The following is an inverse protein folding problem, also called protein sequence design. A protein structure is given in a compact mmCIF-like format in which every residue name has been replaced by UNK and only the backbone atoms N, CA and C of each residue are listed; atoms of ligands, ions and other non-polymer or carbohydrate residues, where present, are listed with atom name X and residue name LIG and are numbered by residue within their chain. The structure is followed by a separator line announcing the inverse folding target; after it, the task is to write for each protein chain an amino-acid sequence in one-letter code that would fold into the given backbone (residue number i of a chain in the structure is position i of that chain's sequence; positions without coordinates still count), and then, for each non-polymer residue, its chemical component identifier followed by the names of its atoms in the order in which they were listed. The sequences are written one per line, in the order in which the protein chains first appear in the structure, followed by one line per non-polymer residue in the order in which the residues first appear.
data_IF_269838216383
#
_entry.id   IF_269838216383
#
_cell.length_a   1.000
_cell.length_b   1.000
_cell.length_c   1.000
_cell.angle_alpha   90.00
_cell.angle_beta   90.00
_cell.angle_gamma   90.00
#
_symmetry.space_group_name_H-M   'P 1'
#
loop_
_entity.id
_entity.type
_entity.pdbx_description
1 polymer ?
#
# COMPACT_ATOMS: atom_id res chain seq x y z
N UNK A 1 -59.32 -39.44 11.95
CA UNK A 1 -60.23 -39.58 12.41
C UNK A 1 -61.32 -38.67 11.29
N UNK A 2 -61.85 -39.66 10.68
CA UNK A 2 -63.63 -39.87 9.86
C UNK A 2 -64.80 -39.30 10.25
N UNK A 3 -65.68 -39.23 9.22
CA UNK A 3 -66.01 -40.00 7.83
C UNK A 3 -67.33 -38.76 6.77
N UNK A 4 -67.31 -38.90 6.23
CA UNK A 4 -68.21 -39.74 5.08
C UNK A 4 -69.83 -38.69 5.58
N UNK A 5 -69.97 -38.51 4.47
CA UNK A 5 -71.13 -38.77 3.64
C UNK A 5 -71.29 -38.05 1.97
N UNK A 6 -71.64 -38.69 0.90
CA UNK A 6 -72.78 -38.95 0.14
C UNK A 6 -74.03 -38.79 0.26
N UNK A 7 -74.57 -38.28 -1.07
CA UNK A 7 -76.07 -38.40 -1.52
C UNK A 7 -76.01 -38.28 -3.19
N UNK A 8 -75.75 -38.43 -4.56
CA UNK A 8 -77.26 -39.00 -4.69
C UNK A 8 -77.84 -38.29 -5.21
N UNK A 9 -78.45 -38.28 -6.69
CA UNK A 9 -79.66 -38.33 -7.48
C UNK A 9 -79.95 -37.61 -8.78
N UNK A 10 -79.76 -38.59 -9.91
CA UNK A 10 -80.53 -38.19 -11.27
C UNK A 10 -81.65 -38.07 -11.26
N UNK A 11 -82.36 -37.81 -12.62
CA UNK A 11 -82.27 -36.88 -13.84
C UNK A 11 -83.53 -36.65 -14.04
N UNK A 12 -83.63 -35.48 -15.03
CA UNK A 12 -84.88 -35.33 -15.72
C UNK A 12 -84.27 -34.48 -17.29
N UNK A 13 -84.94 -35.86 -18.17
CA UNK A 13 -84.74 -35.06 -19.64
C UNK A 13 -86.18 -34.31 -20.16
N UNK A 14 -85.89 -33.32 -20.91
CA UNK A 14 -86.88 -32.90 -22.24
C UNK A 14 -85.63 -32.41 -23.01
N UNK A 15 -86.13 -33.36 -24.06
CA UNK A 15 -86.14 -33.11 -25.87
C UNK A 15 -86.73 -31.30 -25.90
N UNK A 16 -86.14 -30.77 -26.76
CA UNK A 16 -87.24 -29.25 -27.33
C UNK A 16 -86.10 -29.21 -28.80
N UNK A 17 -86.35 -29.57 -29.63
CA UNK A 17 -85.99 -28.95 -31.36
C UNK A 17 -85.80 -27.92 -31.75
N UNK A 18 -84.86 -27.30 -32.37
CA UNK A 18 -85.21 -26.52 -33.49
C UNK A 18 -84.61 -24.78 -33.53
N UNK A 19 -83.40 -25.16 -33.98
CA UNK A 19 -83.03 -24.03 -35.01
C UNK A 19 -81.60 -23.64 -35.17
N UNK A 20 -81.70 -23.99 -36.36
CA UNK A 20 -80.33 -23.77 -37.26
C UNK A 20 -80.02 -22.33 -37.34
N UNK A 21 -78.98 -21.55 -36.58
CA UNK A 21 -78.92 -20.38 -37.10
C UNK A 21 -77.45 -20.11 -37.41
N UNK A 22 -77.29 -20.09 -38.71
CA UNK A 22 -76.02 -19.36 -39.32
C UNK A 22 -75.51 -18.14 -38.55
N UNK A 23 -74.56 -18.38 -37.83
CA UNK A 23 -74.02 -17.16 -37.55
C UNK A 23 -72.66 -16.91 -37.58
N UNK A 24 -71.99 -16.00 -39.10
CA UNK A 24 -70.94 -15.60 -39.58
C UNK A 24 -70.83 -15.06 -38.86
N UNK A 25 -69.64 -15.55 -37.68
CA UNK A 25 -68.75 -15.01 -36.77
C UNK A 25 -67.51 -14.27 -37.60
N UNK A 26 -67.40 -12.53 -37.72
CA UNK A 26 -66.61 -12.01 -38.18
C UNK A 26 -65.38 -11.81 -37.36
N UNK A 27 -65.04 -12.96 -37.62
CA UNK A 27 -63.23 -12.82 -37.05
C UNK A 27 -62.56 -11.84 -37.33
N UNK A 28 -62.20 -10.91 -36.46
CA UNK A 28 -61.69 -9.57 -36.30
C UNK A 28 -60.34 -9.79 -37.07
N UNK A 29 -59.93 -9.18 -37.89
CA UNK A 29 -58.55 -9.29 -37.91
C UNK A 29 -57.45 -9.08 -37.15
N UNK A 30 -56.59 -10.44 -36.50
CA UNK A 30 -55.62 -9.72 -35.45
C UNK A 30 -55.34 -7.84 -35.08
N UNK A 31 -54.85 -7.36 -34.47
CA UNK A 31 -54.64 -6.01 -34.33
C UNK A 31 -53.09 -6.06 -34.95
N UNK A 32 -52.92 -5.02 -35.83
CA UNK A 32 -51.38 -4.99 -36.59
C UNK A 32 -50.46 -4.83 -35.26
N UNK A 33 -49.35 -5.94 -35.50
CA UNK A 33 -48.43 -5.72 -35.29
C UNK A 33 -47.72 -4.39 -34.38
N UNK A 34 -47.85 -4.07 -32.92
CA UNK A 34 -47.34 -2.59 -32.68
C UNK A 34 -45.79 -2.81 -33.11
N UNK A 35 -45.22 -1.66 -33.29
CA UNK A 35 -44.28 -1.48 -34.24
C UNK A 35 -42.87 -1.77 -32.83
N UNK A 36 -41.75 -2.80 -33.58
CA UNK A 36 -40.59 -2.73 -32.76
C UNK A 36 -40.20 -1.94 -32.08
N UNK A 37 -39.84 -1.78 -30.47
CA UNK A 37 -39.57 -1.14 -29.60
C UNK A 37 -38.39 -0.24 -30.09
N UNK A 38 -38.13 0.82 -30.12
CA UNK A 38 -36.76 1.27 -30.70
C UNK A 38 -35.77 1.31 -29.22
N UNK A 39 -34.72 1.22 -29.42
CA UNK A 39 -33.84 0.72 -28.33
C UNK A 39 -32.55 0.92 -28.65
N UNK A 40 -31.53 1.59 -27.72
CA UNK A 40 -30.28 2.17 -28.32
C UNK A 40 -29.38 0.38 -27.61
N UNK A 41 -28.15 0.56 -28.73
CA UNK A 41 -27.66 -0.31 -28.27
C UNK A 41 -25.58 -0.01 -28.19
N UNK A 42 -24.87 -0.83 -27.28
CA UNK A 42 -23.62 -0.40 -27.33
C UNK A 42 -23.41 -1.93 -27.78
N UNK A 43 -22.42 -1.58 -29.01
CA UNK A 43 -21.34 -2.60 -29.52
C UNK A 43 -20.49 -2.93 -28.72
N UNK A 44 -19.89 -4.14 -27.95
CA UNK A 44 -18.91 -4.44 -27.16
C UNK A 44 -17.43 -4.27 -27.97
N UNK A 45 -16.75 -3.64 -27.94
CA UNK A 45 -15.15 -3.69 -28.61
C UNK A 45 -13.97 -4.09 -27.26
N UNK A 46 -13.52 -4.88 -27.96
CA UNK A 46 -12.13 -4.66 -26.64
C UNK A 46 -11.48 -3.48 -26.19
N UNK A 47 -10.96 -3.19 -25.79
CA UNK A 47 -10.31 -1.83 -25.09
C UNK A 47 -9.30 -1.82 -24.17
N UNK A 48 -8.08 -1.54 -24.54
CA UNK A 48 -6.84 -1.55 -23.50
C UNK A 48 -7.44 -0.36 -22.31
N UNK A 49 -7.31 -0.99 -20.77
CA UNK A 49 -8.14 0.07 -20.16
C UNK A 49 -6.74 0.05 -18.77
N UNK A 50 -6.27 1.36 -18.68
CA UNK A 50 -5.17 1.77 -17.38
C UNK A 50 -6.31 1.29 -16.16
N UNK A 51 -5.37 0.05 -15.09
CA UNK A 51 -6.10 0.20 -13.83
C UNK A 51 -5.57 0.62 -12.54
N UNK A 52 -5.95 1.19 -11.84
CA UNK A 52 -5.31 1.54 -10.60
C UNK A 52 -5.36 0.71 -9.47
N UNK A 53 -5.18 0.94 -8.46
CA UNK A 53 -5.03 -0.41 -7.36
C UNK A 53 -4.77 0.59 -6.02
N UNK A 54 -5.79 1.33 -4.82
CA UNK A 54 -5.45 1.93 -3.46
C UNK A 54 -5.40 1.40 -2.83
N UNK A 55 -4.02 1.47 -1.67
CA UNK A 55 -3.65 0.68 -0.87
C UNK A 55 -3.51 2.05 0.43
N UNK A 56 -4.00 1.39 1.53
CA UNK A 56 -3.59 1.86 2.89
C UNK A 56 -2.69 2.60 2.71
N UNK A 57 -1.66 3.03 2.67
CA UNK A 57 0.24 2.98 3.42
C UNK A 57 0.65 4.08 4.52
N UNK A 58 1.51 3.99 5.08
CA UNK A 58 2.21 4.87 5.89
C UNK A 58 3.55 5.17 5.65
N UNK A 59 3.50 6.52 5.85
CA UNK A 59 4.76 7.59 5.54
C UNK A 59 5.74 6.74 6.65
N UNK A 60 7.12 6.61 6.40
CA UNK A 60 7.71 6.08 7.19
C UNK A 60 9.25 6.73 6.49
N UNK A 61 9.98 7.36 7.91
CA UNK A 61 11.26 7.94 7.29
C UNK A 61 12.26 7.62 6.91
N UNK A 62 12.97 8.00 5.87
CA UNK A 62 13.97 7.84 4.56
C UNK A 62 14.94 7.09 5.78
N UNK A 63 15.56 7.45 6.81
CA UNK A 63 16.19 6.66 7.89
C UNK A 63 15.64 7.64 9.16
N UNK A 64 15.75 6.71 10.28
CA UNK A 64 15.73 6.87 11.70
C UNK A 64 16.48 6.59 12.47
N UNK A 65 17.22 7.18 13.36
CA UNK A 65 18.44 7.11 13.64
C UNK A 65 17.93 7.64 15.61
N UNK A 66 18.03 6.28 16.17
CA UNK A 66 17.88 6.32 17.79
C UNK A 66 19.69 6.99 18.47
N UNK A 67 19.36 8.12 19.03
CA UNK A 67 20.30 9.09 19.83
C UNK A 67 20.59 8.50 21.26
N UNK A 68 21.41 7.69 21.54
CA UNK A 68 21.66 6.95 22.60
C UNK A 68 23.12 7.33 23.37
N UNK A 69 22.65 7.53 24.80
CA UNK A 69 24.50 7.69 25.34
C UNK A 69 25.18 6.61 25.23
N UNK A 70 26.57 6.67 25.17
CA UNK A 70 27.20 6.20 25.12
C UNK A 70 28.25 5.36 26.52
N UNK A 71 28.30 7.36 27.76
CA UNK A 71 28.86 6.61 28.76
C UNK A 71 27.71 7.46 30.07
N UNK A 72 27.18 7.25 31.27
CA UNK A 72 26.92 7.13 32.25
C UNK A 72 27.39 8.88 32.68
N UNK A 73 26.17 9.45 33.43
CA UNK A 73 26.61 11.11 33.88
C UNK A 73 25.62 11.71 33.95
N UNK A 74 25.20 12.98 34.20
CA UNK A 74 24.49 14.21 34.44
C UNK A 74 24.51 14.77 33.15
N UNK A 75 23.34 15.15 32.26
CA UNK A 75 23.44 16.26 30.55
C UNK A 75 23.75 17.48 31.91
N UNK A 76 24.77 18.45 30.99
CA UNK A 76 25.08 19.28 31.75
C UNK A 76 24.31 20.41 30.62
N UNK A 77 24.27 20.14 29.61
CA UNK A 77 24.31 20.53 28.46
C UNK A 77 23.02 20.42 27.03
N UNK A 78 22.09 20.69 26.66
CA UNK A 78 21.38 20.46 25.27
C UNK A 78 21.22 21.62 24.44
N UNK A 79 22.24 21.37 23.06
CA UNK A 79 22.86 22.30 22.62
C UNK A 79 21.78 22.57 21.32
N UNK A 80 20.66 22.14 21.15
CA UNK A 80 19.72 21.81 20.21
C UNK A 80 17.95 22.41 20.64
N UNK A 81 17.56 22.44 19.16
CA UNK A 81 16.05 22.82 20.02
C UNK A 81 15.28 21.30 19.13
N UNK A 82 13.95 21.14 20.06
CA UNK A 82 13.70 20.03 19.58
C UNK A 82 12.76 20.30 18.16
N UNK A 83 12.83 19.46 17.19
CA UNK A 83 11.76 20.01 15.83
C UNK A 83 12.84 20.18 15.00
N UNK A 84 14.30 20.61 15.28
CA UNK A 84 15.27 21.71 14.67
C UNK A 84 15.58 20.63 13.43
N UNK A 85 16.50 21.03 12.36
CA UNK A 85 17.59 20.60 11.69
C UNK A 85 18.72 20.80 12.43
N UNK A 86 19.23 19.41 12.09
CA UNK A 86 20.60 19.32 12.92
C UNK A 86 21.76 18.45 11.32
N UNK A 87 22.91 18.69 11.60
CA UNK A 87 23.88 18.73 10.63
C UNK A 87 24.55 17.52 10.94
N UNK A 88 25.78 16.08 10.42
CA UNK A 88 26.41 15.24 10.90
C UNK A 88 27.36 15.68 11.72
N UNK A 89 27.71 15.42 12.84
CA UNK A 89 29.02 16.03 13.97
C UNK A 89 28.34 17.04 14.64
N UNK A 90 27.54 17.70 14.43
CA UNK A 90 26.69 18.49 15.08
C UNK A 90 26.74 18.12 17.05
N UNK A 91 27.03 18.94 17.62
CA UNK A 91 27.23 18.47 19.40
C UNK A 91 25.53 18.51 19.77
N UNK A 92 24.71 17.70 20.40
CA UNK A 92 23.31 17.68 20.80
C UNK A 92 23.45 17.32 22.10
N UNK A 93 24.56 16.73 23.29
CA UNK A 93 24.51 16.77 24.54
C UNK A 93 26.15 16.87 24.95
N UNK A 94 25.88 17.51 26.03
CA UNK A 94 27.12 17.15 27.06
C UNK A 94 26.74 17.26 28.34
N UNK A 95 27.73 16.04 28.76
CA UNK A 95 27.43 15.14 29.97
C UNK A 95 28.74 15.00 30.73
N UNK A 96 28.44 15.55 32.14
CA UNK A 96 29.58 15.84 32.80
C UNK A 96 30.76 14.69 32.81
N UNK A 97 31.49 15.50 32.58
CA UNK A 97 33.19 15.09 31.82
C UNK A 97 33.81 14.74 33.45
N UNK A 98 33.45 15.13 34.58
CA UNK A 98 34.45 15.36 35.47
C UNK A 98 35.33 13.42 35.57
N UNK A 99 34.22 12.81 36.03
CA UNK A 99 34.73 11.85 36.51
C UNK A 99 35.71 11.07 35.59
N UNK A 100 34.74 11.14 34.29
CA UNK A 100 35.81 10.53 32.84
C UNK A 100 37.45 11.17 32.48
N UNK A 101 37.37 12.71 32.72
CA UNK A 101 38.42 13.36 32.69
C UNK A 101 39.60 12.69 34.18
N UNK A 102 38.87 12.10 35.25
CA UNK A 102 39.48 11.76 36.20
C UNK A 102 40.21 10.81 35.71
N UNK A 103 39.26 9.95 35.36
CA UNK A 103 39.58 8.36 34.70
C UNK A 103 41.05 8.32 33.50
N UNK A 104 41.00 9.67 32.46
CA UNK A 104 41.67 9.78 31.78
C UNK A 104 42.98 10.10 31.97
N UNK A 105 43.40 10.50 33.04
CA UNK A 105 44.43 10.94 33.66
C UNK A 105 45.10 10.11 34.87
N UNK A 106 44.61 9.07 35.34
CA UNK A 106 44.59 8.19 36.04
C UNK A 106 45.51 7.61 35.05
N UNK A 107 44.83 6.56 33.89
CA UNK A 107 45.20 6.11 32.93
C UNK A 107 46.62 6.45 32.01
N UNK A 108 46.43 7.84 31.73
CA UNK A 108 47.70 8.52 31.38
C UNK A 108 48.85 7.97 32.59
N UNK A 109 48.74 8.44 33.78
CA UNK A 109 49.54 8.10 34.81
C UNK A 109 50.37 6.96 34.82
N UNK A 110 49.45 5.43 34.91
CA UNK A 110 49.83 4.24 34.73
C UNK A 110 50.61 3.93 33.37
N UNK A 111 50.07 4.70 32.01
CA UNK A 111 51.01 4.39 31.06
C UNK A 111 52.34 4.94 31.14
N UNK A 112 52.85 6.27 31.78
CA UNK A 112 53.46 6.64 31.74
C UNK A 112 54.57 5.72 32.42
N UNK A 113 54.26 5.42 33.67
CA UNK A 113 54.95 4.60 34.20
C UNK A 113 55.04 3.26 33.70
N UNK A 114 54.54 2.61 32.76
CA UNK A 114 55.03 1.36 32.41
C UNK A 114 56.06 1.95 31.40
N UNK A 115 55.80 2.94 30.23
CA UNK A 115 56.88 3.12 29.53
C UNK A 115 58.14 3.63 29.95
N UNK A 116 58.44 4.33 31.30
CA UNK A 116 59.69 4.64 32.15
C UNK A 116 60.40 3.30 32.36
N UNK A 117 59.10 2.25 33.05
CA UNK A 117 60.01 1.29 32.84
C UNK A 117 60.63 0.32 32.15
N UNK A 118 59.81 0.42 30.41
CA UNK A 118 60.48 -0.31 29.75
C UNK A 118 61.57 0.51 29.47
N UNK A 119 61.79 1.88 29.16
CA UNK A 119 62.71 2.86 28.48
C UNK A 119 64.16 2.25 29.80
N UNK A 120 63.74 1.62 31.46
CA UNK A 120 64.95 1.89 32.04
C UNK A 120 65.64 0.18 31.59
N UNK A 121 64.03 -0.66 31.31
CA UNK A 121 64.96 -2.12 31.26
C UNK A 121 65.53 -2.46 30.12
N UNK A 122 65.38 -1.71 29.07
CA UNK A 122 65.83 -2.41 27.66
C UNK A 122 67.03 -2.12 27.40
N UNK A 123 67.95 -0.66 28.10
CA UNK A 123 69.59 -0.62 28.04
C UNK A 123 69.93 -1.83 29.31
N UNK A 124 69.33 -1.97 30.11
CA UNK A 124 69.82 -3.11 30.85
C UNK A 124 69.76 -4.72 30.62
N UNK A 125 68.75 -4.92 29.87
CA UNK A 125 68.94 -6.23 28.94
C UNK A 125 70.27 -6.17 27.45
N UNK A 126 70.46 -4.65 27.02
CA UNK A 126 71.37 -4.92 26.14
C UNK A 126 72.84 -4.91 26.34
N UNK A 127 72.89 -5.20 27.94
CA UNK A 127 73.94 -5.33 28.91
C UNK A 127 74.15 -7.06 29.67
N UNK A 128 73.07 -7.54 29.48
CA UNK A 128 72.82 -8.50 30.27
C UNK A 128 72.71 -8.45 31.78
N UNK A 129 72.20 -7.45 32.54
CA UNK A 129 72.07 -6.98 33.69
C UNK A 129 70.56 -7.34 34.21
N UNK A 130 69.57 -7.91 33.02
CA UNK A 130 68.45 -8.64 33.56
C UNK A 130 67.94 -9.37 32.55
N UNK A 131 66.94 -10.21 32.90
CA UNK A 131 65.86 -11.14 32.19
C UNK A 131 65.41 -10.82 30.92
N UNK A 132 65.67 -11.52 29.76
CA UNK A 132 64.82 -11.11 28.83
C UNK A 132 62.97 -11.02 29.48
N UNK A 133 63.18 -11.91 29.75
CA UNK A 133 61.75 -11.89 30.83
C UNK A 133 60.74 -11.17 31.03
N UNK A 134 62.06 -10.01 31.42
CA UNK A 134 61.49 -8.75 32.52
C UNK A 134 61.41 -7.59 31.61
N UNK A 135 62.00 -7.87 30.18
CA UNK A 135 61.65 -7.07 29.42
C UNK A 135 60.19 -6.90 28.71
N UNK A 136 60.10 -8.29 28.50
CA UNK A 136 58.97 -8.91 28.08
C UNK A 136 57.59 -8.32 28.65
N UNK A 137 57.76 -8.69 29.97
CA UNK A 137 56.53 -8.81 31.18
C UNK A 137 56.70 -6.80 30.96
N UNK A 138 57.73 -5.93 31.07
CA UNK A 138 57.32 -4.41 31.19
C UNK A 138 56.89 -4.19 29.73
N UNK A 139 57.05 -4.76 28.58
CA UNK A 139 56.53 -4.35 27.26
C UNK A 139 54.93 -4.45 27.18
N UNK A 140 54.67 -5.93 28.01
CA UNK A 140 53.13 -6.09 27.87
C UNK A 140 52.30 -5.41 28.46
N UNK A 141 52.93 -4.83 29.44
CA UNK A 141 52.31 -4.26 30.74
C UNK A 141 51.88 -2.52 30.30
N UNK A 142 53.59 -2.23 28.85
CA UNK A 142 53.08 -0.43 28.66
C UNK A 142 51.99 -1.04 27.08
N UNK A 143 51.76 -1.88 26.57
CA UNK A 143 51.17 -2.67 26.02
C UNK A 143 49.56 -2.34 26.59
N UNK A 144 49.32 -2.96 27.80
CA UNK A 144 47.66 -3.05 28.58
C UNK A 144 47.59 -1.41 28.93
N UNK A 145 48.31 -0.99 28.94
CA UNK A 145 48.16 0.56 29.74
C UNK A 145 48.17 1.74 28.84
N UNK A 146 48.58 1.86 27.68
CA UNK A 146 47.98 2.49 26.13
C UNK A 146 46.68 1.85 25.87
N UNK A 147 46.38 0.50 26.27
CA UNK A 147 45.15 0.01 25.77
C UNK A 147 43.84 0.54 26.57
N UNK A 148 44.34 0.64 28.31
CA UNK A 148 43.26 1.33 28.97
C UNK A 148 43.39 2.88 29.04
N UNK A 149 44.36 3.82 28.46
CA UNK A 149 44.55 5.42 27.87
C UNK A 149 43.54 4.97 26.74
N UNK A 150 43.77 4.37 25.84
CA UNK A 150 42.63 4.91 24.39
C UNK A 150 41.36 4.19 25.12
N UNK A 151 40.89 3.83 26.22
CA UNK A 151 39.55 3.20 26.70
C UNK A 151 38.97 4.24 27.06
N UNK A 152 39.77 4.67 27.94
CA UNK A 152 39.57 6.28 29.01
C UNK A 152 39.19 7.25 28.26
N UNK A 153 40.40 7.40 26.82
CA UNK A 153 40.04 8.50 26.40
C UNK A 153 38.75 8.74 25.30
N UNK A 154 38.85 7.65 25.01
CA UNK A 154 36.97 7.33 24.03
C UNK A 154 35.80 7.33 25.12
N UNK A 155 35.92 6.53 26.31
CA UNK A 155 34.81 7.24 27.23
C UNK A 155 34.55 8.67 27.48
N UNK A 156 36.01 9.67 27.57
CA UNK A 156 35.82 11.14 28.09
C UNK A 156 35.47 11.31 26.62
N UNK A 157 35.88 11.09 25.28
CA UNK A 157 35.14 11.96 24.10
C UNK A 157 33.95 11.50 23.94
N UNK A 158 33.10 10.43 24.26
CA UNK A 158 31.75 10.25 24.23
C UNK A 158 30.99 10.98 25.43
N UNK A 159 31.42 11.35 26.55
CA UNK A 159 30.83 12.72 27.01
C UNK A 159 30.01 13.51 26.30
N UNK A 160 30.67 13.66 25.01
CA UNK A 160 29.84 14.90 23.79
C UNK A 160 29.43 13.97 23.19
N UNK A 161 27.79 13.95 22.78
CA UNK A 161 27.34 13.21 22.07
C UNK A 161 26.63 14.04 20.84
N UNK A 162 27.29 13.50 19.51
CA UNK A 162 26.40 14.45 18.13
C UNK A 162 25.76 13.60 17.49
N UNK A 163 25.58 13.73 16.50
CA UNK A 163 24.15 13.71 15.61
C UNK A 163 24.90 12.81 14.36
N UNK A 164 25.21 11.35 14.20
CA UNK A 164 25.51 10.61 13.03
C UNK A 164 25.10 10.66 12.09
N UNK A 165 23.70 11.42 11.78
CA UNK A 165 22.77 11.42 10.38
C UNK A 165 22.75 13.32 10.35
N UNK A 166 22.34 14.06 9.30
CA UNK A 166 21.78 15.04 9.41
C UNK A 166 20.32 14.51 9.49
N UNK A 167 19.48 15.54 9.66
CA UNK A 167 17.79 15.47 9.59
C UNK A 167 17.19 16.32 10.91
N UNK A 168 15.82 15.89 10.87
CA UNK A 168 14.96 16.61 12.16
C UNK A 168 15.28 16.13 13.41
N UNK A 169 15.42 16.60 14.09
CA UNK A 169 15.79 16.21 15.52
C UNK A 169 14.40 16.12 16.49
N UNK A 170 13.97 14.80 16.97
CA UNK A 170 12.67 14.70 17.79
C UNK A 170 12.55 15.18 19.05
N UNK A 171 12.00 15.04 20.17
CA UNK A 171 11.56 15.38 21.22
C UNK A 171 13.11 14.90 21.85
N UNK A 172 13.17 15.68 23.02
CA UNK A 172 14.26 15.08 24.26
C UNK A 172 13.92 13.99 24.84
N UNK A 173 14.20 13.20 25.68
CA UNK A 173 13.83 11.88 26.42
C UNK A 173 14.40 12.59 27.85
N UNK A 174 15.82 13.08 28.25
CA UNK A 174 16.50 13.88 29.28
C UNK A 174 16.77 15.13 28.79
N UNK A 175 16.28 15.81 29.40
CA UNK A 175 16.08 17.34 29.44
C UNK A 175 18.12 17.71 30.75
N UNK A 176 18.10 18.85 30.58
CA UNK A 176 19.42 19.34 31.17
C UNK A 176 19.27 19.36 33.03
N UNK A 177 20.15 18.19 33.39
CA UNK A 177 20.11 18.09 35.07
C UNK A 177 19.71 16.49 34.65
N UNK A 178 19.44 16.13 34.28
CA UNK A 178 18.89 14.55 33.75
C UNK A 178 19.97 13.59 34.21
N UNK A 179 19.99 12.43 34.40
CA UNK A 179 20.72 11.16 35.22
C UNK A 179 20.68 10.51 33.62
N UNK A 180 21.73 9.73 33.01
CA UNK A 180 22.00 9.13 32.53
C UNK A 180 22.73 7.51 32.83
N UNK A 181 21.78 6.60 33.21
CA UNK A 181 22.09 5.54 33.82
C UNK A 181 22.65 4.21 33.07
N UNK A 182 22.61 4.44 31.95
CA UNK A 182 23.53 3.06 31.21
C UNK A 182 23.38 3.98 29.71
N UNK A 183 24.41 2.27 28.99
CA UNK A 183 25.26 3.40 28.13
C UNK A 183 24.36 3.11 26.85
N UNK A 184 23.01 2.60 27.24
CA UNK A 184 21.77 2.25 26.09
C UNK A 184 20.76 3.75 26.01
N UNK A 185 20.65 4.35 27.24
CA UNK A 185 20.04 5.51 27.70
C UNK A 185 19.13 6.17 26.40
N UNK A 186 18.12 5.94 25.59
CA UNK A 186 17.26 6.61 24.56
C UNK A 186 17.36 8.38 24.91
N UNK A 187 18.07 9.24 24.13
CA UNK A 187 18.16 10.54 24.35
C UNK A 187 17.20 11.66 23.88
N UNK A 188 17.31 11.10 22.18
CA UNK A 188 16.21 11.52 20.92
C UNK A 188 16.12 10.74 20.11
N UNK A 189 15.57 11.11 19.06
CA UNK A 189 16.01 10.90 17.61
C UNK A 189 16.34 11.87 16.74
N UNK A 190 16.85 10.80 15.48
CA UNK A 190 16.82 12.43 14.59
C UNK A 190 16.34 11.04 12.94
N UNK A 191 15.12 12.23 12.80
CA UNK A 191 14.34 11.60 11.15
C UNK A 191 15.30 11.88 10.12
N UNK A 192 15.48 11.51 9.03
CA UNK A 192 15.52 12.13 7.84
C UNK A 192 14.71 11.94 7.02
N UNK A 193 13.98 13.21 6.29
CA UNK A 193 12.47 13.16 6.21
C UNK A 193 12.49 13.72 4.22
N UNK A 194 13.83 13.77 4.01
CA UNK A 194 13.59 14.11 2.25
C UNK A 194 14.71 12.68 1.94
N UNK A 195 14.86 11.51 0.92
CA UNK A 195 13.29 11.51 0.65
C UNK A 195 12.47 10.08 2.01
N UNK A 196 11.27 10.63 1.57
CA UNK A 196 10.48 9.52 2.73
C UNK A 196 10.22 8.07 1.89
N UNK A 197 9.58 7.32 2.60
CA UNK A 197 8.99 6.25 2.17
C UNK A 197 7.56 6.22 2.24
N UNK A 198 6.91 5.17 2.04
CA UNK A 198 5.38 4.80 1.87
C UNK A 198 4.93 3.28 1.72
N UNK A 199 4.65 2.98 2.82
CA UNK A 199 4.86 1.50 2.73
C UNK A 199 2.95 1.38 2.61
N UNK A 200 3.36 -0.18 1.90
CA UNK A 200 1.51 -0.17 2.20
C UNK A 200 1.52 -1.98 1.42
N UNK A 201 0.92 -2.34 1.90
CA UNK A 201 0.30 -4.26 1.84
C UNK A 201 -0.93 -4.77 1.21
N UNK A 202 -0.65 -5.25 -0.46
CA UNK A 202 -1.16 -5.59 -0.97
C UNK A 202 -1.11 -7.08 -0.39
N UNK A 203 -2.58 -7.58 -0.39
CA UNK A 203 -2.86 -8.94 -0.02
C UNK A 203 -2.14 -9.85 -1.08
N UNK A 204 -1.20 -11.63 -0.73
CA UNK A 204 -0.64 -12.15 -1.54
C UNK A 204 -1.79 -12.72 -2.94
N UNK A 205 -2.72 -12.66 -2.71
CA UNK A 205 -3.71 -12.87 -3.92
C UNK A 205 -3.77 -11.75 -4.72
N UNK A 206 -3.60 -10.52 -4.39
CA UNK A 206 -3.68 -9.87 -5.36
C UNK A 206 -2.28 -9.55 -6.22
N UNK A 207 -1.33 -9.74 -5.63
CA UNK A 207 -0.03 -9.51 -5.71
C UNK A 207 0.00 -11.13 -7.32
N UNK A 208 -0.48 -12.00 -6.78
CA UNK A 208 -0.22 -13.71 -7.27
C UNK A 208 -1.41 -12.90 -9.05
N UNK A 209 -2.07 -12.11 -8.73
CA UNK A 209 -2.95 -12.04 -9.75
C UNK A 209 -2.29 -11.12 -10.74
N UNK A 210 -1.45 -9.92 -9.97
CA UNK A 210 -0.27 -9.36 -10.82
C UNK A 210 0.43 -9.83 -11.52
N UNK A 211 1.29 -10.97 -10.80
CA UNK A 211 2.21 -11.42 -11.21
C UNK A 211 1.66 -12.64 -12.63
N UNK A 212 0.41 -13.19 -12.77
CA UNK A 212 -0.16 -13.97 -13.43
C UNK A 212 -0.76 -13.26 -14.85
N UNK A 213 -0.01 -12.04 -15.12
CA UNK A 213 -0.28 -11.30 -16.40
C UNK A 213 1.19 -10.92 -16.58
N UNK A 214 1.53 -10.91 -18.10
CA UNK A 214 2.30 -10.96 -19.12
C UNK A 214 3.54 -10.71 -18.45
N UNK A 215 3.35 -8.98 -18.15
CA UNK A 215 4.29 -7.94 -18.11
C UNK A 215 4.05 -7.47 -16.58
N UNK A 216 3.61 -8.41 -16.05
CA UNK A 216 3.46 -8.46 -14.35
C UNK A 216 4.75 -8.99 -13.16
N UNK A 217 5.40 -9.86 -13.83
CA UNK A 217 6.71 -10.11 -13.62
C UNK A 217 7.91 -8.97 -13.95
N UNK A 218 7.67 -8.05 -14.67
CA UNK A 218 8.21 -6.85 -14.99
C UNK A 218 8.13 -5.38 -14.65
N UNK A 219 6.51 -5.95 -14.44
CA UNK A 219 5.92 -4.55 -13.10
C UNK A 219 6.77 -4.63 -11.44
N UNK A 220 6.26 -5.75 -11.16
CA UNK A 220 6.85 -5.97 -10.09
C UNK A 220 7.80 -6.41 -9.60
N UNK A 221 8.72 -5.46 -9.78
CA UNK A 221 10.04 -5.44 -9.14
C UNK A 221 10.59 -3.99 -8.53
N UNK A 222 11.60 -3.82 -8.13
CA UNK A 222 11.84 -2.91 -7.47
C UNK A 222 12.63 -1.59 -8.65
N UNK A 223 12.24 -0.42 -8.94
CA UNK A 223 12.47 0.55 -9.78
C UNK A 223 11.91 -0.07 -11.42
N UNK A 224 10.69 -0.77 -10.84
CA UNK A 224 9.59 -0.59 -12.29
C UNK A 224 9.10 0.66 -12.35
N UNK A 225 8.52 0.25 -14.07
CA UNK A 225 7.56 1.41 -14.38
C UNK A 225 5.94 1.80 -13.60
N UNK A 226 5.66 0.77 -12.32
CA UNK A 226 4.86 1.16 -11.56
C UNK A 226 4.72 2.26 -11.07
N UNK A 227 3.99 3.03 -11.46
CA UNK A 227 3.49 4.66 -10.60
C UNK A 227 2.89 4.50 -9.54
N UNK A 228 3.13 5.38 -7.99
CA UNK A 228 2.66 5.15 -7.06
C UNK A 228 2.33 6.54 -6.48
N UNK A 229 1.10 7.20 -6.41
CA UNK A 229 0.84 8.18 -6.16
C UNK A 229 0.90 8.39 -4.39
N UNK A 230 0.55 9.13 -3.74
CA UNK A 230 0.13 9.26 -2.43
C UNK A 230 -0.78 10.27 -2.33
N UNK A 231 -2.51 9.56 -2.26
CA UNK A 231 -3.41 10.63 -2.06
C UNK A 231 -2.79 10.98 -0.61
N UNK A 232 -3.23 12.13 -0.47
CA UNK A 232 -3.36 12.42 1.20
C UNK A 232 -4.85 12.81 2.00
N UNK A 233 -5.06 13.00 2.85
CA UNK A 233 -6.23 12.31 3.47
C UNK A 233 -7.53 13.73 3.09
N UNK A 234 -6.67 14.83 2.68
CA UNK A 234 -7.25 15.93 2.28
C UNK A 234 -8.61 15.30 0.82
N UNK A 235 -7.91 14.55 0.60
CA UNK A 235 -8.00 13.49 -1.18
C UNK A 235 -7.18 14.92 -2.29
N UNK A 236 -6.19 15.29 -1.74
CA UNK A 236 -5.43 15.93 -2.59
C UNK A 236 -4.30 14.70 -2.80
N UNK A 237 -3.76 15.10 -4.28
CA UNK A 237 -2.42 13.86 -4.63
C UNK A 237 -1.39 15.00 -4.80
N UNK A 238 -0.53 14.11 -4.07
CA UNK A 238 1.14 14.69 -3.80
C UNK A 238 1.73 14.89 -4.89
N UNK A 239 2.19 15.79 -5.34
CA UNK A 239 2.82 16.09 -6.46
C UNK A 239 3.48 15.51 -7.55
N UNK A 240 4.31 15.02 -6.32
CA UNK A 240 5.51 13.78 -6.73
C UNK A 240 5.53 12.54 -6.63
N UNK A 241 5.34 11.67 -7.78
CA UNK A 241 5.10 10.07 -7.92
C UNK A 241 6.36 9.37 -7.33
N UNK A 242 5.99 8.27 -6.56
CA UNK A 242 7.17 7.22 -5.72
C UNK A 242 7.50 6.57 -6.47
N UNK A 243 8.51 5.81 -6.83
CA UNK A 243 9.12 4.52 -7.27
C UNK A 243 8.99 3.17 -6.12
N UNK A 244 8.39 2.20 -6.61
CA UNK A 244 8.61 1.14 -6.14
C UNK A 244 10.28 0.68 -5.76
N UNK A 245 10.41 0.61 -4.39
CA UNK A 245 12.07 0.43 -4.22
C UNK A 245 12.56 -0.91 -3.31
N UNK A 246 11.29 -1.38 -2.56
CA UNK A 246 11.93 -2.34 -2.06
C UNK A 246 9.51 -2.96 -1.98
N UNK A 247 10.42 -4.55 -1.92
CA UNK A 247 9.14 -5.60 -1.83
C UNK A 247 10.07 -6.63 -0.50
N UNK A 248 8.55 -7.00 0.28
CA UNK A 248 9.29 -8.23 1.40
C UNK A 248 9.23 -9.48 0.94
N UNK A 249 10.22 -10.23 0.65
CA UNK A 249 10.54 -11.71 0.59
C UNK A 249 8.72 -12.39 0.99
N UNK A 250 8.80 -11.73 2.66
CA UNK A 250 8.21 -12.59 3.53
C UNK A 250 6.79 -12.02 3.86
N UNK A 251 5.89 -12.70 4.13
CA UNK A 251 4.40 -12.29 4.57
C UNK A 251 4.40 -12.02 5.78
N UNK A 252 3.01 -10.96 5.76
CA UNK A 252 3.01 -10.63 7.17
C UNK A 252 1.84 -11.97 7.70
N UNK A 253 2.38 -11.85 9.20
CA UNK A 253 2.20 -12.96 9.73
C UNK A 253 0.66 -12.99 10.41
N UNK A 254 -0.38 -13.77 9.84
CA UNK A 254 -1.37 -13.35 10.14
C UNK A 254 -3.09 -12.63 9.46
N UNK A 255 -1.84 -11.86 8.60
CA UNK A 255 -2.74 -10.94 7.24
C UNK A 255 -2.78 -11.33 6.29
N UNK A 256 -1.39 -11.87 5.73
CA UNK A 256 -1.52 -12.78 4.71
C UNK A 256 -1.29 -11.78 3.25
N UNK A 257 -0.68 -10.53 3.72
CA UNK A 257 0.01 -9.46 3.20
C UNK A 257 1.38 -9.45 2.84
N UNK A 258 1.92 -8.43 1.65
CA UNK A 258 3.07 -8.58 1.21
C UNK A 258 3.35 -6.75 1.44
N UNK A 259 4.80 -6.74 2.30
CA UNK A 259 4.90 -4.91 2.62
C UNK A 259 5.41 -4.74 1.06
N UNK A 260 4.89 -3.50 0.58
CA UNK A 260 5.42 -2.38 -0.51
C UNK A 260 6.18 -1.92 0.13
N UNK A 261 7.30 -1.07 -0.30
CA UNK A 261 7.62 0.14 -0.23
C UNK A 261 8.01 1.10 -1.16
N UNK A 262 7.87 2.41 -1.42
CA UNK A 262 7.79 3.21 -2.45
C UNK A 262 8.88 4.31 -1.37
N UNK A 263 9.51 5.53 -2.51
CA UNK A 263 10.26 5.64 -2.13
C UNK A 263 10.08 7.40 -3.02
N UNK A 264 9.56 8.42 -2.29
CA UNK A 264 8.82 9.67 -2.65
C UNK A 264 10.58 10.28 -2.45
N UNK A 265 10.32 11.40 -3.16
CA UNK A 265 10.91 13.02 -2.87
C UNK A 265 10.17 13.61 -1.72
N UNK A 266 10.97 14.44 -0.81
CA UNK A 266 9.81 14.91 -0.13
C UNK A 266 10.86 16.32 0.14
N UNK A 267 11.19 17.46 -0.29
CA UNK A 267 11.68 18.25 -0.38
C UNK A 267 10.61 19.48 0.87
N UNK A 268 9.41 19.35 0.31
CA UNK A 268 8.88 20.74 1.08
C UNK A 268 8.55 19.59 2.81
N UNK A 269 9.06 18.45 2.80
CA UNK A 269 8.67 18.04 4.22
C UNK A 269 7.01 17.96 4.43
N UNK A 270 6.03 18.23 2.97
CA UNK A 270 4.61 17.58 3.37
C UNK A 270 4.30 15.91 3.73
N UNK A 271 4.73 14.92 2.98
CA UNK A 271 4.58 13.95 3.75
C UNK A 271 5.76 13.83 5.06
N UNK A 272 4.39 13.25 6.11
CA UNK A 272 5.50 13.49 7.69
C UNK A 272 5.59 12.22 8.03
N UNK A 273 6.32 11.49 8.50
CA UNK A 273 6.33 9.81 8.87
C UNK A 273 5.15 9.55 9.84
N UNK A 274 4.60 8.83 10.38
CA UNK A 274 3.27 8.37 10.72
C UNK A 274 2.29 8.76 10.08
N UNK A 275 2.01 9.49 8.69
CA UNK A 275 0.50 9.92 8.55
C UNK A 275 0.58 8.69 7.44
N UNK A 276 -0.71 8.64 7.59
CA UNK A 276 -1.42 7.62 6.68
C UNK A 276 -1.95 8.74 5.44
N UNK A 277 -1.76 7.90 4.51
CA UNK A 277 -1.86 7.87 3.22
C UNK A 277 -2.77 6.88 1.96
N UNK A 278 -3.24 7.29 1.27
CA UNK A 278 -3.65 6.37 0.07
C UNK A 278 -2.34 5.94 -1.33
N UNK A 279 -1.73 5.09 -0.62
CA UNK A 279 -0.68 4.92 -2.14
C UNK A 279 -2.15 4.36 -2.95
N UNK A 280 -1.64 5.17 -4.32
CA UNK A 280 -2.36 4.39 -5.34
C UNK A 280 -1.17 4.09 -6.37
N UNK A 281 -1.28 2.67 -6.90
CA UNK A 281 -0.62 2.13 -7.71
C UNK A 281 -1.03 1.74 -9.04
N UNK A 282 -0.66 2.31 -10.06
CA UNK A 282 -0.42 2.74 -11.41
C UNK A 282 0.22 2.26 -12.62
N UNK A 283 -0.46 1.91 -13.32
CA UNK A 283 0.70 1.31 -14.82
C UNK A 283 0.57 0.04 -14.97
N UNK A 284 -0.12 -0.61 -14.59
CA UNK A 284 -0.92 -1.86 -15.06
C UNK A 284 -1.86 -1.68 -16.42
N UNK A 285 -1.89 -2.24 -17.64
CA UNK A 285 -2.78 -2.18 -18.48
C UNK A 285 -3.51 -3.46 -18.91
N UNK A 286 -4.97 -3.18 -18.72
CA UNK A 286 -5.55 -4.88 -19.04
C UNK A 286 -6.35 -4.66 -20.59
N UNK A 287 -5.51 -4.95 -21.23
CA UNK A 287 -6.05 -5.34 -22.95
C UNK A 287 -7.32 -6.15 -23.35
N UNK A 288 -8.00 -6.02 -24.15
CA UNK A 288 -8.80 -7.05 -24.29
C UNK A 288 -10.42 -6.81 -23.44
N UNK A 289 -10.16 -5.86 -22.21
CA UNK A 289 -10.87 -5.07 -21.42
C UNK A 289 -12.05 -4.99 -22.01
N UNK A 290 -13.71 -5.97 -21.99
CA UNK A 290 -14.81 -5.66 -22.16
C UNK A 290 -15.68 -4.29 -21.48
N UNK A 291 -15.98 -3.54 -22.10
CA UNK A 291 -16.53 -2.42 -21.13
C UNK A 291 -18.11 -2.00 -21.57
N UNK A 292 -19.07 -1.66 -20.58
CA UNK A 292 -20.82 -1.79 -20.77
C UNK A 292 -20.79 -0.46 -20.42
N UNK A 293 -22.11 0.89 -20.31
CA UNK A 293 -22.02 1.94 -19.71
C UNK A 293 -22.94 0.87 -18.53
N UNK A 294 -22.55 1.45 -17.28
CA UNK A 294 -23.19 1.19 -15.90
C UNK A 294 -24.93 0.85 -16.25
N UNK A 295 -25.54 1.66 -16.59
CA UNK A 295 -26.86 1.61 -17.02
C UNK A 295 -27.45 0.60 -17.47
N UNK A 296 -26.49 -0.34 -18.63
CA UNK A 296 -26.52 -1.47 -19.39
C UNK A 296 -26.96 -2.84 -18.23
N UNK A 297 -25.94 -2.50 -17.29
CA UNK A 297 -26.30 -3.74 -16.14
C UNK A 297 -27.45 -3.52 -15.70
N UNK A 298 -28.60 -4.63 -15.18
CA UNK A 298 -29.44 -4.54 -14.84
C UNK A 298 -29.11 -5.64 -13.76
N UNK A 299 -30.27 -5.66 -12.29
CA UNK A 299 -30.27 -6.34 -11.09
C UNK A 299 -31.25 -6.76 -11.16
N UNK A 300 -31.59 -7.69 -10.52
CA UNK A 300 -32.96 -8.75 -10.01
C UNK A 300 -32.36 -9.84 -9.38
N UNK A 301 -32.86 -10.00 -8.23
CA UNK A 301 -33.18 -10.59 -7.57
C UNK A 301 -31.63 -11.71 -6.86
N UNK A 302 -30.99 -10.56 -7.05
CA UNK A 302 -29.26 -10.56 -6.46
C UNK A 302 -27.90 -11.16 -7.90
N UNK A 303 -28.85 -11.29 -8.84
CA UNK A 303 -28.08 -11.39 -10.13
C UNK A 303 -28.10 -10.10 -10.86
N UNK A 304 -27.27 -10.05 -11.67
CA UNK A 304 -26.84 -8.92 -12.26
C UNK A 304 -26.64 -9.75 -14.05
N UNK A 305 -27.26 -8.98 -14.78
CA UNK A 305 -27.88 -9.56 -16.14
C UNK A 305 -27.93 -8.10 -17.16
N UNK A 306 -27.39 -8.26 -18.72
CA UNK A 306 -28.03 -7.61 -19.60
C UNK A 306 -28.74 -7.91 -20.68
N UNK A 307 -29.28 -7.08 -21.00
CA UNK A 307 -30.15 -7.73 -22.72
C UNK A 307 -29.30 -7.16 -23.60
N UNK A 308 -28.98 -8.31 -24.40
CA UNK A 308 -28.40 -8.51 -25.84
C UNK A 308 -29.54 -8.97 -26.85
N UNK A 309 -29.10 -7.90 -28.15
CA UNK A 309 -29.99 -7.75 -29.10
C UNK A 309 -28.69 -8.83 -30.32
N UNK A 310 -29.54 -10.08 -30.69
CA UNK A 310 -28.99 -11.41 -31.27
C UNK A 310 -29.63 -11.11 -32.60
N UNK A 311 -29.17 -12.34 -33.14
CA UNK A 311 -29.28 -12.17 -34.81
C UNK A 311 -31.42 -11.98 -35.01
N UNK A 312 -31.57 -11.39 -36.14
CA UNK A 312 -33.17 -10.99 -35.84
C UNK A 312 -33.59 -10.20 -35.19
N UNK A 313 -32.86 -8.94 -34.80
CA UNK A 313 -33.01 -7.78 -33.77
C UNK A 313 -33.84 -8.71 -32.24
N UNK A 314 -33.38 -9.64 -32.16
CA UNK A 314 -34.36 -10.59 -30.83
C UNK A 314 -33.28 -10.13 -29.55
N UNK A 315 -34.05 -9.72 -28.86
CA UNK A 315 -33.74 -9.39 -27.14
C UNK A 315 -33.51 -10.51 -26.67
N UNK A 316 -32.17 -10.79 -25.98
CA UNK A 316 -31.34 -12.45 -25.17
C UNK A 316 -31.63 -11.58 -23.34
N UNK A 317 -31.50 -12.17 -22.77
CA UNK A 317 -31.07 -12.12 -21.70
C UNK A 317 -29.75 -12.94 -21.03
N UNK A 318 -29.17 -12.47 -20.59
CA UNK A 318 -27.57 -12.84 -20.12
C UNK A 318 -27.16 -11.90 -19.02
N UNK A 319 -27.03 -13.26 -18.03
CA UNK A 319 -26.05 -13.14 -16.96
C UNK A 319 -24.55 -12.97 -16.91
N UNK A 320 -24.12 -11.64 -16.31
CA UNK A 320 -22.87 -11.04 -16.09
C UNK A 320 -22.17 -10.95 -14.88
N UNK A 321 -20.96 -11.01 -14.76
CA UNK A 321 -19.86 -10.76 -13.43
C UNK A 321 -19.28 -9.89 -13.70
N UNK A 322 -19.49 -8.93 -13.42
CA UNK A 322 -19.07 -7.18 -13.70
C UNK A 322 -18.00 -7.02 -12.62
N UNK A 323 -17.02 -6.29 -12.98
CA UNK A 323 -15.46 -6.43 -12.01
C UNK A 323 -15.33 -5.26 -11.64
N UNK A 324 -14.45 -4.67 -12.08
CA UNK A 324 -14.18 -3.37 -11.65
C UNK A 324 -14.99 -2.28 -12.23
N UNK A 325 -14.91 -0.53 -11.90
CA UNK A 325 -16.03 0.21 -12.47
C UNK A 325 -14.90 1.48 -12.63
N UNK A 326 -14.74 2.20 -13.80
CA UNK A 326 -13.96 2.94 -14.50
C UNK A 326 -14.49 3.74 -14.76
N UNK A 327 -14.96 5.19 -14.32
CA UNK A 327 -15.84 6.24 -14.99
C UNK A 327 -17.34 5.99 -14.95
N UNK A 328 -18.13 5.93 -15.67
CA UNK A 328 -19.51 5.19 -16.04
C UNK A 328 -19.57 4.00 -16.87
N UNK A 329 -18.67 3.45 -16.87
CA UNK A 329 -18.56 1.95 -17.40
C UNK A 329 -17.96 0.88 -16.16
N UNK A 330 -18.66 -0.51 -16.65
CA UNK A 330 -17.87 -1.66 -16.36
C UNK A 330 -17.31 -2.51 -16.64
N UNK A 331 -16.37 -2.73 -16.56
CA UNK A 331 -15.61 -4.22 -17.27
C UNK A 331 -16.44 -5.15 -16.78
N UNK A 332 -16.47 -5.94 -17.22
CA UNK A 332 -17.38 -7.29 -17.36
C UNK A 332 -16.16 -8.49 -17.76
N UNK A 333 -16.13 -9.19 -16.47
CA UNK A 333 -15.60 -10.54 -16.41
C UNK A 333 -15.77 -12.13 -17.11
N UNK A 334 -16.99 -11.58 -17.32
CA UNK A 334 -17.78 -12.78 -17.57
C UNK A 334 -19.40 -12.67 -18.10
N UNK A 335 -19.35 -13.37 -19.48
CA UNK A 335 -21.09 -13.52 -19.63
C UNK A 335 -21.50 -11.93 -21.01
N UNK A 336 -20.19 -11.43 -21.61
CA UNK A 336 -20.07 -10.94 -22.59
C UNK A 336 -19.08 -11.44 -23.85
N UNK A 337 -18.86 -11.13 -25.58
CA UNK A 337 -18.00 -11.09 -26.67
C UNK A 337 -18.26 -10.12 -26.87
N UNK A 338 -17.15 -10.22 -27.38
CA UNK A 338 -16.60 -8.97 -28.95
C UNK A 338 -17.88 -8.85 -29.85
N UNK A 339 -17.97 -8.06 -30.09
CA UNK A 339 -19.13 -8.29 -31.03
C UNK A 339 -20.63 -7.92 -30.75
N UNK A 340 -20.83 -8.24 -29.28
CA UNK A 340 -21.94 -8.18 -28.72
C UNK A 340 -22.90 -6.92 -28.63
N UNK A 341 -24.14 -7.11 -29.03
CA UNK A 341 -25.11 -5.50 -29.23
C UNK A 341 -25.71 -5.29 -27.46
N UNK A 342 -25.38 -4.63 -26.93
CA UNK A 342 -25.50 -4.52 -25.65
C UNK A 342 -26.96 -3.60 -25.43
N UNK A 343 -28.28 -3.37 -24.96
CA UNK A 343 -29.61 -2.48 -24.54
C UNK A 343 -28.50 -1.30 -23.92
N UNK A 344 -28.77 -0.61 -23.80
CA UNK A 344 -28.30 0.58 -22.47
C UNK A 344 -29.35 1.40 -21.93
N UNK A 345 -30.40 1.93 -23.74
CA UNK A 345 -31.41 2.41 -23.13
C UNK A 345 -32.60 2.06 -23.97
N UNK A 346 -34.01 2.08 -22.99
CA UNK A 346 -35.29 1.18 -23.78
C UNK A 346 -35.48 0.34 -22.61
N UNK A 347 -34.69 0.12 -21.55
CA UNK A 347 -35.04 -1.73 -21.22
C UNK A 347 -36.32 -1.85 -20.42
N UNK A 348 -36.82 -1.00 -20.54
CA UNK A 348 -37.99 -0.98 -19.66
C UNK A 348 -39.42 -1.17 -20.69
N UNK A 349 -39.25 -1.20 -21.64
CA UNK A 349 -40.19 -1.21 -22.85
C UNK A 349 -39.74 -2.97 -23.61
N UNK A 350 -38.62 -3.91 -23.19
CA UNK A 350 -38.39 -4.83 -23.74
C UNK A 350 -38.64 -6.07 -22.62
N UNK A 351 -38.54 -6.81 -22.96
CA UNK A 351 -38.33 -8.62 -23.03
C UNK A 351 -38.07 -9.64 -23.19
N UNK A 352 -37.43 -10.69 -22.92
CA UNK A 352 -36.79 -11.36 -23.15
C UNK A 352 -37.63 -12.38 -24.59
N UNK A 353 -37.13 -12.34 -25.66
CA UNK A 353 -38.16 -12.60 -26.84
C UNK A 353 -38.48 -11.90 -27.76
N UNK A 354 -38.90 -10.64 -27.10
CA UNK A 354 -39.08 -9.19 -28.13
C UNK A 354 -38.20 -9.53 -29.47
N UNK A 355 -38.49 -8.89 -30.23
CA UNK A 355 -37.80 -8.20 -31.43
C UNK A 355 -37.83 -6.76 -31.17
N UNK A 356 -37.10 -6.01 -31.42
CA UNK A 356 -36.90 -4.54 -31.26
C UNK A 356 -36.19 -3.71 -32.52
N UNK A 357 -36.13 -2.70 -32.56
CA UNK A 357 -35.05 -1.71 -33.40
C UNK A 357 -33.90 -1.31 -32.97
N UNK A 358 -32.86 -1.84 -32.97
CA UNK A 358 -31.96 -1.20 -32.45
C UNK A 358 -31.06 -0.23 -32.85
N UNK A 359 -30.44 1.33 -32.41
CA UNK A 359 -30.12 1.71 -32.95
C UNK A 359 -28.36 1.83 -32.30
N UNK A 360 -27.59 2.10 -32.89
CA UNK A 360 -26.29 1.54 -32.05
C UNK A 360 -25.64 2.76 -32.07
N UNK A 361 -25.19 3.25 -30.78
CA UNK A 361 -24.97 4.59 -29.97
C UNK A 361 -22.98 4.20 -29.84
N UNK A 362 -22.01 4.92 -30.10
CA UNK A 362 -20.86 5.24 -29.69
C UNK A 362 -20.85 5.15 -28.24
N UNK A 363 -19.46 3.82 -27.89
CA UNK A 363 -19.72 3.24 -26.46
C UNK A 363 -19.07 4.43 -25.42
N UNK A 364 -19.24 6.01 -25.73
CA UNK A 364 -18.44 6.86 -25.30
C UNK A 364 -19.00 8.07 -25.23
N UNK A 365 -20.70 7.85 -26.01
CA UNK A 365 -21.66 8.80 -25.19
C UNK A 365 -22.46 8.79 -24.19
N UNK A 366 -21.48 9.36 -23.34
CA UNK A 366 -22.23 9.88 -22.04
C UNK A 366 -23.27 11.00 -22.47
N UNK A 367 -24.39 10.57 -21.78
CA UNK A 367 -25.71 11.08 -22.43
C UNK A 367 -25.48 12.62 -21.63
N UNK A 368 -25.39 13.96 -22.34
CA UNK A 368 -25.66 14.83 -21.79
C UNK A 368 -26.64 15.28 -22.18
N UNK A 369 -27.87 15.03 -21.34
CA UNK A 369 -28.99 15.33 -21.44
C UNK A 369 -29.38 15.91 -19.64
N UNK A 370 -29.37 17.27 -20.47
CA UNK A 370 -29.18 18.84 -20.04
C UNK A 370 -31.25 18.49 -20.19
N UNK A 371 -31.66 18.19 -18.79
CA UNK A 371 -32.86 19.28 -18.70
C UNK A 371 -33.86 18.57 -17.52
#
# INVERSE_FOLDING_TARGET
VFPFSYLSSRPLRHTALGALGLLAGCADPPPPAAPPSRVEVVSVAPRSLAESFDFTGEVVAWRRVEVRAAVEGIIEERTFQEGAEVRPGQVLYRIDRTVWEAALRDAEARRQLAERTVERLRPLLANNAVAKQDVDNAESELLRARADEDEARKHLDDTIVRAEIGGRIGKTRLDRGGRITGSDDLLTTIDQLDPVYVSFHPSRQQVATWLSRPDGPSLIRPGSALRIEAVLPDGSVYPVSGTLDYIDPVLGVGTGTQEFRARFANPDRVLVPGQFVRARVSGFVRDSALTIPQRAVQQSLGRQFVYLVGPGDTVAVRNVVPGSWTADQWVIQEGIAPGDRVVVSGVQKIRAGMVVSPVVIPADSTGTDSE
#
